data_IF_288193561463
#
_entry.id   IF_288193561463
#
_cell.length_a   1.000
_cell.length_b   1.000
_cell.length_c   1.000
_cell.angle_alpha   90.00
_cell.angle_beta   90.00
_cell.angle_gamma   90.00
#
_symmetry.space_group_name_H-M   'P 1'
#
loop_
_entity.id
_entity.type
_entity.pdbx_description
1 polymer ?
#
# COMPACT_ATOMS: atom_id res chain seq x y z
N UNK A 1 6.60 24.66 -4.07
CA UNK A 1 5.26 24.43 -4.63
C UNK A 1 6.06 23.16 -5.01
N UNK A 2 5.86 21.49 -4.60
CA UNK A 2 5.93 20.29 -6.00
C UNK A 2 4.77 20.70 -7.59
N UNK A 3 5.18 20.52 -8.76
CA UNK A 3 4.54 20.55 -9.97
C UNK A 3 3.61 19.66 -10.02
N UNK A 4 2.31 19.59 -10.34
CA UNK A 4 1.54 18.22 -10.44
C UNK A 4 2.12 17.57 -11.23
N UNK A 5 2.20 16.41 -11.41
CA UNK A 5 2.51 15.04 -12.23
C UNK A 5 1.24 14.48 -13.50
N UNK A 6 1.64 14.71 -14.58
CA UNK A 6 0.48 14.16 -15.50
C UNK A 6 0.38 12.73 -15.44
N UNK A 7 -0.22 12.19 -14.28
CA UNK A 7 -0.71 10.67 -13.32
C UNK A 7 -1.92 11.28 -13.15
N UNK A 8 -3.18 10.07 -12.82
CA UNK A 8 -4.35 9.80 -12.46
C UNK A 8 -4.35 8.59 -11.28
N UNK A 9 -4.52 8.75 -10.67
CA UNK A 9 -4.70 8.09 -9.19
C UNK A 9 -6.26 7.45 -9.45
N UNK A 10 -6.17 6.34 -10.15
CA UNK A 10 -7.67 5.46 -10.45
C UNK A 10 -7.65 4.32 -9.61
N UNK A 11 -6.87 4.19 -8.35
CA UNK A 11 -7.23 3.26 -7.35
C UNK A 11 -6.32 3.44 -6.40
N UNK A 12 -6.48 3.62 -4.85
CA UNK A 12 -5.33 3.43 -3.50
C UNK A 12 -6.40 2.29 -2.59
N UNK A 13 -4.92 1.97 -2.03
CA UNK A 13 -5.33 0.77 -1.02
C UNK A 13 -4.71 0.82 0.65
N UNK A 14 -5.31 1.08 1.56
CA UNK A 14 -4.79 0.78 2.98
C UNK A 14 -6.11 0.11 3.68
N UNK A 15 -4.93 -0.71 4.58
CA UNK A 15 -5.61 -0.90 5.65
C UNK A 15 -6.05 -0.08 7.31
N UNK A 16 -5.08 0.96 6.81
CA UNK A 16 -5.35 1.59 7.88
C UNK A 16 -6.34 2.98 8.03
N UNK A 17 -7.16 3.05 8.59
CA UNK A 17 -8.29 4.01 8.52
C UNK A 17 -7.40 5.72 8.50
N UNK A 18 -6.97 5.59 9.73
CA UNK A 18 -6.37 7.24 9.99
C UNK A 18 -5.54 7.78 8.18
N UNK A 19 -4.75 6.57 8.11
CA UNK A 19 -4.35 7.14 6.48
C UNK A 19 -5.16 7.27 5.49
N UNK A 20 -5.92 6.69 5.31
CA UNK A 20 -7.01 6.82 3.92
C UNK A 20 -7.87 8.56 4.33
N UNK A 21 -8.08 8.36 5.41
CA UNK A 21 -8.73 9.80 5.84
C UNK A 21 -7.53 10.58 5.24
N UNK A 22 -6.74 10.68 5.74
CA UNK A 22 -5.57 11.37 5.38
C UNK A 22 -5.70 11.68 3.51
N UNK A 23 -5.42 10.54 3.03
CA UNK A 23 -5.06 10.27 1.65
C UNK A 23 -6.36 11.01 1.07
N UNK A 24 -7.64 10.59 1.44
CA UNK A 24 -8.27 11.47 1.06
C UNK A 24 -8.85 12.98 1.04
N UNK A 25 -8.33 13.61 1.83
CA UNK A 25 -8.04 14.98 2.54
C UNK A 25 -7.31 15.41 1.43
N UNK A 26 -6.68 14.96 0.96
CA UNK A 26 -4.93 15.92 0.06
C UNK A 26 -5.04 15.45 -1.70
N UNK A 27 -5.85 14.13 -1.81
CA UNK A 27 -6.17 13.56 -2.91
C UNK A 27 -7.36 13.61 -3.20
N UNK A 28 -8.56 13.92 -2.63
CA UNK A 28 -9.47 13.51 -3.02
C UNK A 28 -10.64 11.88 -3.61
N UNK A 29 -9.54 11.05 -3.41
CA UNK A 29 -9.78 9.70 -3.72
C UNK A 29 -9.46 8.87 -2.43
N UNK A 30 -11.00 8.17 -1.91
CA UNK A 30 -11.09 7.68 -1.51
C UNK A 30 -10.69 6.11 -1.70
N UNK A 31 -9.27 5.83 -0.67
CA UNK A 31 -9.13 4.76 -0.94
C UNK A 31 -9.51 3.69 -0.30
N UNK A 32 -9.45 2.35 -0.93
CA UNK A 32 -10.48 0.93 -0.55
C UNK A 32 -9.69 0.27 0.83
N UNK A 33 -10.39 0.07 2.01
CA UNK A 33 -9.85 0.08 2.90
C UNK A 33 -9.68 -1.42 3.64
N UNK A 34 -10.12 -2.46 2.81
CA UNK A 34 -10.23 -3.97 2.83
C UNK A 34 -8.66 -4.06 2.76
N UNK A 35 -8.11 -5.10 3.46
CA UNK A 35 -7.47 -5.99 3.50
C UNK A 35 -6.82 -5.98 2.15
N UNK A 36 -5.47 -5.73 1.60
CA UNK A 36 -5.23 -6.13 0.28
C UNK A 36 -4.93 -7.54 -0.43
N UNK A 37 -5.29 -8.52 0.78
CA UNK A 37 -5.64 -10.01 0.40
C UNK A 37 -6.92 -10.54 0.15
N UNK A 38 -7.24 -9.76 0.17
CA UNK A 38 -8.75 -9.93 0.04
C UNK A 38 -9.56 -9.11 -1.10
N UNK A 39 -8.80 -8.24 -1.76
CA UNK A 39 -9.13 -7.62 -3.51
C UNK A 39 -8.73 -8.74 -4.38
N UNK A 40 -9.24 -8.50 -5.31
CA UNK A 40 -9.26 -9.76 -6.59
C UNK A 40 -8.86 -8.74 -7.57
N UNK A 41 -7.71 -9.14 -8.66
CA UNK A 41 -7.40 -8.39 -9.12
C UNK A 41 -8.21 -7.88 -10.17
N UNK A 42 -9.44 -8.63 -10.31
CA UNK A 42 -10.14 -7.78 -11.40
C UNK A 42 -11.18 -6.66 -10.75
N UNK A 43 -11.23 -6.76 -9.51
CA UNK A 43 -11.99 -5.77 -8.67
C UNK A 43 -11.14 -4.26 -9.06
N UNK A 44 -9.79 -4.49 -9.21
CA UNK A 44 -8.66 -2.65 -9.47
C UNK A 44 -9.00 -2.86 -11.14
N UNK A 45 -9.43 -1.12 -11.10
CA UNK A 45 -9.73 -0.50 -12.65
C UNK A 45 -8.37 -0.78 -13.10
N UNK A 46 -8.05 -0.93 -15.02
CA UNK A 46 -7.15 -0.99 -15.49
C UNK A 46 -6.16 0.49 -15.21
N UNK A 47 -5.05 0.17 -15.51
CA UNK A 47 -4.21 1.36 -14.80
C UNK A 47 -2.75 0.80 -15.40
N UNK A 48 -2.35 1.94 -15.80
CA UNK A 48 -0.85 1.62 -16.23
C UNK A 48 0.29 1.49 -15.49
N UNK A 49 0.39 2.21 -14.75
CA UNK A 49 1.92 2.32 -13.54
C UNK A 49 0.96 1.56 -12.07
N UNK A 50 1.65 0.83 -11.48
CA UNK A 50 1.24 0.26 -10.07
C UNK A 50 2.67 0.54 -9.02
N UNK A 51 2.26 1.52 -8.10
CA UNK A 51 3.60 1.95 -6.86
C UNK A 51 2.85 1.33 -5.67
N UNK A 52 3.52 0.29 -5.11
CA UNK A 52 3.22 0.04 -3.53
C UNK A 52 4.62 0.08 -2.81
N UNK A 53 3.78 0.17 -1.63
CA UNK A 53 4.79 -0.01 -0.24
C UNK A 53 4.23 -0.66 0.75
N UNK A 54 4.89 -2.36 0.64
CA UNK A 54 4.77 -2.94 1.41
C UNK A 54 5.43 -2.63 2.65
N UNK A 55 5.40 -3.64 3.99
CA UNK A 55 5.90 -2.90 4.72
C UNK A 55 7.00 -3.40 5.60
N UNK A 56 8.01 -2.30 5.39
CA UNK A 56 9.48 -2.53 5.38
C UNK A 56 10.34 -3.49 6.79
N UNK A 57 9.20 -3.21 7.82
CA UNK A 57 9.55 -3.70 9.05
C UNK A 57 9.80 -5.21 9.10
N UNK A 58 9.62 -6.34 8.41
CA UNK A 58 10.23 -7.63 8.34
C UNK A 58 11.61 -7.80 7.93
N UNK A 59 12.13 -6.52 6.78
CA UNK A 59 13.39 -6.20 5.68
C UNK A 59 14.01 -5.33 6.79
N UNK A 60 13.78 -4.55 7.63
CA UNK A 60 14.56 -3.25 7.86
C UNK A 60 15.60 -4.08 8.94
N UNK A 61 16.87 -3.14 8.87
CA UNK A 61 17.81 -3.37 9.59
C UNK A 61 17.66 -3.41 10.84
N UNK A 62 17.04 -2.25 11.29
CA UNK A 62 16.71 -2.24 12.84
C UNK A 62 15.62 -3.48 13.45
N UNK A 63 15.31 -3.89 12.75
CA UNK A 63 14.22 -5.38 13.59
C UNK A 63 15.40 -6.38 13.90
N UNK A 64 15.90 -6.07 15.42
CA UNK A 64 16.54 -7.10 15.37
C UNK A 64 15.25 -7.33 16.76
N UNK A 65 14.53 -6.84 17.09
CA UNK A 65 13.13 -7.63 17.65
C UNK A 65 11.63 -7.12 17.49
N UNK A 66 11.22 -7.86 16.55
CA UNK A 66 11.66 -9.23 16.33
C UNK A 66 12.29 -9.41 15.15
N UNK A 67 12.95 -10.60 15.19
CA UNK A 67 14.47 -10.79 14.24
C UNK A 67 13.74 -10.78 12.44
N UNK A 68 14.82 -9.87 11.78
CA UNK A 68 14.31 -10.06 10.21
C UNK A 68 14.07 -11.38 9.79
N UNK A 69 12.58 -11.87 9.53
CA UNK A 69 12.25 -12.81 8.99
C UNK A 69 11.85 -12.69 7.90
N UNK A 70 12.17 -11.19 6.88
CA UNK A 70 12.18 -11.00 5.54
C UNK A 70 10.57 -11.88 5.57
N UNK A 71 10.63 -12.81 4.21
CA UNK A 71 8.97 -13.63 3.16
C UNK A 71 8.74 -14.65 4.57
N UNK A 72 9.27 -14.59 5.41
CA UNK A 72 8.64 -15.24 6.64
C UNK A 72 8.10 -14.98 7.89
N UNK A 73 7.69 -13.60 7.76
CA UNK A 73 6.92 -12.87 8.56
C UNK A 73 5.51 -12.36 7.57
N UNK A 74 4.40 -12.45 8.40
CA UNK A 74 3.32 -12.62 7.53
C UNK A 74 2.60 -11.01 6.84
N UNK A 75 3.89 -10.13 7.35
CA UNK A 75 4.17 -8.54 6.40
C UNK A 75 4.75 -8.86 5.55
N UNK A 76 6.05 -10.14 5.50
CA UNK A 76 6.96 -9.97 4.37
C UNK A 76 6.30 -10.54 3.19
N UNK A 77 5.09 -11.40 3.56
CA UNK A 77 4.57 -12.23 2.20
C UNK A 77 3.66 -11.55 1.91
N UNK A 78 3.31 -10.06 2.06
CA UNK A 78 2.57 -8.49 1.45
C UNK A 78 3.77 -8.47 -0.19
N UNK A 79 4.51 -8.91 -0.15
CA UNK A 79 5.49 -8.58 -1.36
C UNK A 79 5.01 -9.65 -2.70
N UNK A 80 4.22 -10.44 -2.22
CA UNK A 80 3.66 -11.54 -3.33
C UNK A 80 2.41 -11.09 -3.34
N UNK A 81 1.60 -9.86 -2.91
CA UNK A 81 -0.15 -9.75 -3.56
C UNK A 81 0.15 -8.70 -4.32
#
# INVERSE_FOLDING_TARGET
HYADNQIEIVYANDIEDSANKMFEKNFGVTPDNRNIREIKSDEIPSFDILTGGFPCQSFSVSAQNPKRLGIKDEKGTLFFE
#
